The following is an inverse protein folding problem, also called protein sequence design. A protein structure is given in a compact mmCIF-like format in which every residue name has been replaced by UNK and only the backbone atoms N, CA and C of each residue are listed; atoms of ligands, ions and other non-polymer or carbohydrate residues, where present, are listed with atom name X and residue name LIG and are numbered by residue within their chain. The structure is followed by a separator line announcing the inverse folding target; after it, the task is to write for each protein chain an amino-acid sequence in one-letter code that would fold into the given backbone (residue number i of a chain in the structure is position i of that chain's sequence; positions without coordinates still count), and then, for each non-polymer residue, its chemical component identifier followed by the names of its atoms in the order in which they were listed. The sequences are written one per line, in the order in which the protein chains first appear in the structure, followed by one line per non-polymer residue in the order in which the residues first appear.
data_IF_806011374682
#
_entry.id   IF_806011374682
#
_cell.length_a   1.000
_cell.length_b   1.000
_cell.length_c   1.000
_cell.angle_alpha   90.00
_cell.angle_beta   90.00
_cell.angle_gamma   90.00
#
_symmetry.space_group_name_H-M   'P 1'
#
loop_
_entity.id
_entity.type
_entity.pdbx_description
1 polymer ?
#
# COMPACT_ATOMS: atom_id res chain seq x y z
N UNK A 1 5.79 -14.16 5.65
CA UNK A 1 6.65 -12.87 5.75
C UNK A 1 7.80 -12.72 6.14
N UNK A 2 8.58 -12.09 6.00
CA UNK A 2 9.98 -11.94 6.24
C UNK A 2 10.50 -11.14 7.44
N UNK A 3 11.08 -11.64 8.06
CA UNK A 3 11.43 -10.81 9.66
C UNK A 3 12.91 -9.85 8.81
N UNK A 4 12.88 -8.85 9.20
CA UNK A 4 14.08 -7.74 9.61
C UNK A 4 15.28 -7.76 10.49
N UNK A 5 16.06 -8.60 9.51
CA UNK A 5 16.84 -8.84 10.47
C UNK A 5 18.39 -7.96 11.18
N UNK A 6 18.51 -8.32 12.21
CA UNK A 6 20.03 -7.02 12.74
C UNK A 6 21.34 -8.13 12.59
N UNK A 7 22.40 -7.24 12.25
CA UNK A 7 24.21 -7.75 12.02
C UNK A 7 24.28 -9.39 12.78
N UNK A 8 23.61 -9.44 14.12
CA UNK A 8 23.92 -10.84 14.59
C UNK A 8 22.71 -11.45 15.06
N UNK A 9 21.33 -11.12 14.74
CA UNK A 9 19.73 -12.26 15.20
C UNK A 9 19.26 -11.64 13.46
N UNK A 10 18.72 -13.01 13.55
CA UNK A 10 17.88 -13.38 12.34
C UNK A 10 16.33 -12.58 12.31
N UNK A 11 16.03 -11.81 13.86
CA UNK A 11 14.93 -11.49 13.87
C UNK A 11 14.66 -9.57 14.50
N UNK A 12 16.44 -9.48 14.54
CA UNK A 12 16.73 -8.33 15.14
C UNK A 12 16.46 -7.83 16.55
N UNK A 13 15.88 -9.22 17.26
CA UNK A 13 14.92 -9.29 18.36
C UNK A 13 16.24 -8.60 19.57
N UNK A 14 17.21 -8.86 18.89
CA UNK A 14 18.80 -8.12 19.69
C UNK A 14 19.28 -7.04 20.19
N UNK A 15 18.14 -6.18 19.43
CA UNK A 15 18.37 -4.56 19.52
C UNK A 15 17.40 -4.07 20.32
N UNK A 16 16.46 -4.53 20.75
CA UNK A 16 15.48 -4.48 21.48
C UNK A 16 15.40 -4.66 23.14
N UNK A 17 14.42 -3.79 23.86
CA UNK A 17 14.88 -4.33 25.24
C UNK A 17 14.63 -5.88 25.49
N UNK A 18 15.41 -6.19 26.73
CA UNK A 18 15.09 -7.17 27.49
C UNK A 18 14.23 -7.86 27.37
N UNK A 19 13.29 -7.15 28.23
CA UNK A 19 11.58 -7.11 28.32
C UNK A 19 10.77 -7.92 27.28
N UNK A 20 11.24 -6.85 25.62
CA UNK A 20 10.10 -7.14 24.43
C UNK A 20 11.13 -8.38 24.01
N UNK A 21 12.20 -8.83 23.99
CA UNK A 21 12.91 -10.28 23.09
C UNK A 21 12.01 -11.15 23.56
N UNK A 22 11.56 -11.98 24.83
CA UNK A 22 10.99 -13.14 24.65
C UNK A 22 9.52 -12.83 23.74
N UNK A 23 8.62 -11.69 23.79
CA UNK A 23 7.53 -11.86 22.72
C UNK A 23 7.85 -12.08 21.15
N UNK A 24 8.91 -11.26 20.78
CA UNK A 24 9.68 -11.00 19.29
C UNK A 24 10.39 -12.68 19.31
N UNK A 25 10.66 -13.58 20.17
CA UNK A 25 11.65 -14.69 19.85
C UNK A 25 9.95 -15.92 20.02
N UNK A 26 9.38 -15.22 20.60
CA UNK A 26 8.19 -16.77 20.56
C UNK A 26 7.11 -16.26 19.00
N UNK A 27 7.27 -15.64 18.18
CA UNK A 27 7.19 -15.72 16.53
C UNK A 27 7.46 -16.12 15.60
N UNK A 28 8.33 -16.42 16.13
CA UNK A 28 9.24 -17.42 15.03
C UNK A 28 10.38 -18.44 15.60
N UNK A 29 10.73 -19.48 15.55
CA UNK A 29 11.55 -20.46 15.03
C UNK A 29 12.92 -20.08 14.82
N UNK A 30 13.74 -19.15 15.17
CA UNK A 30 14.86 -18.22 14.81
C UNK A 30 15.86 -19.85 13.98
N UNK A 31 15.88 -21.07 14.86
CA UNK A 31 16.41 -22.34 14.09
C UNK A 31 15.71 -22.95 12.95
N UNK A 32 14.92 -22.86 12.66
CA UNK A 32 13.41 -23.24 11.65
C UNK A 32 12.87 -22.18 10.76
N UNK A 33 13.37 -20.59 10.46
CA UNK A 33 13.52 -19.77 10.08
C UNK A 33 13.93 -19.86 8.43
N UNK A 34 13.56 -20.33 7.32
CA UNK A 34 13.53 -20.40 6.03
C UNK A 34 14.90 -19.20 5.24
N UNK A 35 15.49 -19.34 4.34
CA UNK A 35 16.35 -18.30 4.34
C UNK A 35 15.60 -17.30 3.09
N UNK A 36 14.47 -17.39 2.61
CA UNK A 36 13.40 -16.95 1.63
C UNK A 36 12.05 -15.54 3.52
N UNK A 37 12.60 -16.20 4.26
CA UNK A 37 11.74 -15.29 5.34
C UNK A 37 12.97 -14.40 5.93
N UNK A 38 14.13 -14.44 5.61
CA UNK A 38 15.27 -13.54 6.42
C UNK A 38 15.29 -11.94 5.56
N UNK A 39 15.25 -10.75 5.82
CA UNK A 39 14.95 -10.29 4.91
C UNK A 39 16.74 -9.64 4.43
N UNK A 40 16.54 -9.25 3.37
CA UNK A 40 18.35 -9.57 3.27
C UNK A 40 18.79 -8.03 3.50
N UNK A 41 19.95 -7.71 4.01
CA UNK A 41 20.96 -7.05 4.47
C UNK A 41 21.81 -6.28 3.52
N UNK A 42 21.87 -6.54 2.20
CA UNK A 42 22.46 -5.72 1.25
C UNK A 42 21.60 -6.08 0.07
N UNK A 43 22.14 -4.43 -0.75
CA UNK A 43 21.00 -4.86 -2.06
C UNK A 43 21.82 -5.46 -3.11
N UNK A 44 22.90 -5.96 -2.94
CA UNK A 44 23.37 -7.40 -3.81
C UNK A 44 22.98 -8.54 -3.32
N UNK A 45 22.30 -8.97 -2.37
CA UNK A 45 21.43 -10.52 -1.85
C UNK A 45 20.19 -10.34 -1.86
N UNK A 46 19.26 -8.56 -2.04
CA UNK A 46 17.94 -8.62 -2.43
C UNK A 46 17.84 -8.52 -3.90
N UNK A 47 18.64 -8.08 -4.58
CA UNK A 47 18.66 -8.57 -5.76
C UNK A 47 18.66 -9.80 -6.92
N UNK A 48 19.28 -10.61 -5.61
CA UNK A 48 18.99 -12.10 -5.85
C UNK A 48 17.16 -12.81 -4.77
N UNK A 49 17.32 -12.42 -4.14
CA UNK A 49 16.44 -12.97 -3.59
C UNK A 49 15.15 -12.05 -3.93
N UNK A 50 14.98 -10.95 -4.44
CA UNK A 50 13.22 -10.51 -4.77
C UNK A 50 13.96 -10.07 -6.22
N UNK A 51 12.53 -9.87 -6.98
CA UNK A 51 12.36 -9.04 -8.22
C UNK A 51 11.34 -8.36 -8.26
N UNK A 52 11.00 -7.50 -9.13
CA UNK A 52 10.11 -6.68 -8.96
C UNK A 52 8.70 -6.91 -10.24
N UNK A 53 7.67 -7.29 -10.31
CA UNK A 53 6.59 -7.64 -11.29
C UNK A 53 5.25 -7.10 -11.35
N UNK A 54 5.04 -7.22 -12.64
CA UNK A 54 3.81 -6.29 -12.62
C UNK A 54 2.40 -7.47 -11.81
N UNK A 55 1.80 -6.44 -11.48
CA UNK A 55 0.55 -6.98 -10.97
C UNK A 55 -0.65 -7.34 -11.85
N UNK A 56 -1.07 -8.54 -12.05
CA UNK A 56 -1.51 -9.23 -13.22
C UNK A 56 -3.07 -8.89 -13.48
N UNK A 57 -3.56 -8.66 -11.73
CA UNK A 57 -4.97 -8.29 -11.47
C UNK A 57 -5.51 -6.85 -11.70
N UNK A 58 -4.34 -5.62 -11.49
CA UNK A 58 -4.60 -4.33 -11.01
C UNK A 58 -4.48 -3.59 -12.34
N UNK A 59 -5.94 -3.11 -12.24
CA UNK A 59 -6.93 -2.06 -13.33
C UNK A 59 -5.91 -0.64 -12.85
N UNK A 60 -5.53 -0.64 -11.52
CA UNK A 60 -4.38 1.06 -11.80
C UNK A 60 -2.92 0.63 -11.86
N UNK A 61 -2.94 1.06 -13.34
CA UNK A 61 -1.76 1.64 -13.80
C UNK A 61 -0.58 2.07 -13.64
N UNK A 62 -0.85 3.01 -12.15
CA UNK A 62 0.27 3.64 -11.11
C UNK A 62 0.51 2.81 -10.10
N UNK A 63 -0.49 1.44 -9.85
CA UNK A 63 -0.22 0.73 -8.98
C UNK A 63 0.00 -1.01 -9.25
N UNK A 64 0.67 -0.96 -10.57
CA UNK A 64 0.72 -1.95 -11.55
C UNK A 64 2.14 -3.27 -10.87
N UNK A 65 2.91 -2.67 -10.07
CA UNK A 65 4.04 -3.35 -9.72
C UNK A 65 4.03 -3.31 -7.85
N UNK A 66 4.79 -4.96 -8.12
CA UNK A 66 4.97 -5.50 -6.56
C UNK A 66 6.02 -5.99 -6.77
N UNK A 67 6.86 -5.85 -5.33
CA UNK A 67 8.10 -7.13 -5.43
C UNK A 67 7.41 -8.04 -4.52
N UNK A 68 8.30 -8.90 -5.48
CA UNK A 68 8.13 -10.71 -5.52
C UNK A 68 9.56 -11.03 -5.05
N UNK A 69 9.03 -12.49 -4.11
CA UNK A 69 10.21 -13.48 -4.17
C UNK A 69 11.04 -13.86 -5.68
N UNK A 70 12.10 -14.08 -5.50
CA UNK A 70 12.60 -14.82 -6.70
C UNK A 70 12.45 -16.36 -6.86
N UNK A 71 12.59 -16.79 -5.75
CA UNK A 71 13.16 -18.34 -5.11
C UNK A 71 12.17 -18.69 -3.78
N UNK A 72 11.08 -19.46 -4.24
CA UNK A 72 10.28 -19.66 -2.95
C UNK A 72 11.08 -21.62 -3.00
N UNK A 73 10.97 -22.13 -1.54
CA UNK A 73 11.51 -23.23 -1.20
C UNK A 73 11.08 -24.68 -2.25
N UNK A 74 9.68 -24.33 -2.40
CA UNK A 74 8.85 -25.35 -2.98
C UNK A 74 8.91 -25.04 -4.60
N UNK A 75 8.52 -26.39 -5.09
CA UNK A 75 8.39 -26.65 -6.98
C UNK A 75 6.93 -25.83 -7.07
N UNK A 76 6.50 -24.67 -6.91
CA UNK A 76 5.11 -24.25 -6.91
C UNK A 76 4.96 -23.92 -8.53
N UNK A 77 3.93 -24.03 -8.72
CA UNK A 77 3.04 -23.77 -10.13
C UNK A 77 3.59 -22.65 -10.89
N UNK A 78 4.19 -22.64 -12.02
CA UNK A 78 5.03 -21.68 -12.93
C UNK A 78 3.85 -20.31 -12.85
N UNK A 79 4.01 -19.41 -12.74
CA UNK A 79 3.45 -17.95 -12.61
C UNK A 79 2.90 -17.90 -11.26
N UNK A 80 2.43 -18.43 -10.57
CA UNK A 80 2.00 -17.76 -9.52
C UNK A 80 3.16 -16.60 -8.40
N UNK A 81 3.08 -15.52 -8.44
CA UNK A 81 3.82 -14.40 -7.58
C UNK A 81 3.25 -14.17 -6.59
N UNK A 82 4.55 -14.35 -5.38
CA UNK A 82 4.25 -14.28 -4.59
C UNK A 82 4.72 -12.34 -3.82
N UNK A 83 3.99 -11.55 -3.36
CA UNK A 83 4.46 -10.75 -2.92
C UNK A 83 5.16 -10.41 -1.71
N UNK A 84 6.20 -9.65 -1.58
CA UNK A 84 6.79 -9.48 -0.04
C UNK A 84 6.47 -8.89 0.75
N UNK A 85 5.69 -9.25 1.75
CA UNK A 85 5.87 -9.09 3.18
C UNK A 85 7.04 -9.09 4.00
N UNK A 86 6.76 -7.91 5.39
CA UNK A 86 7.60 -7.88 5.94
C UNK A 86 7.03 -7.53 7.68
N UNK A 87 7.86 -7.86 8.30
CA UNK A 87 7.56 -7.92 9.77
C UNK A 87 8.03 -6.46 10.62
N UNK A 88 7.45 -5.99 10.76
CA UNK A 88 7.85 -4.39 11.36
C UNK A 88 6.98 -4.69 13.12
N UNK A 89 8.39 -4.22 13.76
CA UNK A 89 8.01 -4.59 15.43
C UNK A 89 8.11 -2.92 15.69
N UNK A 90 6.77 -2.13 16.61
CA UNK A 90 7.10 -0.96 16.69
C UNK A 90 5.87 -0.54 17.97
N UNK A 91 6.03 0.88 18.92
CA UNK A 91 5.16 0.90 19.41
C UNK A 91 4.22 1.91 18.29
N UNK A 92 3.13 1.51 18.96
CA UNK A 92 1.56 2.89 18.32
C UNK A 92 1.63 3.84 19.08
N UNK A 93 1.50 4.89 18.43
CA UNK A 93 1.67 6.24 18.36
C UNK A 93 0.02 7.01 18.22
N UNK A 94 0.01 7.04 17.07
CA UNK A 94 -1.07 7.42 16.32
C UNK A 94 -2.10 6.47 15.81
N UNK A 95 -3.38 6.18 15.38
CA UNK A 95 -3.53 5.29 14.60
C UNK A 95 -4.97 5.51 14.09
N UNK A 96 -5.72 5.29 12.95
CA UNK A 96 -6.97 5.06 12.91
C UNK A 96 -7.33 4.23 11.83
N UNK A 97 -7.59 3.16 12.39
CA UNK A 97 -7.32 1.96 11.98
C UNK A 97 -8.90 0.81 11.46
N UNK A 98 -10.03 1.48 12.04
CA UNK A 98 -11.21 1.18 11.60
C UNK A 98 -11.95 1.16 10.49
N UNK A 99 -12.84 -0.07 10.24
CA UNK A 99 -13.11 -0.69 9.00
C UNK A 99 -13.42 0.32 8.12
N UNK A 100 -13.49 1.72 8.19
CA UNK A 100 -13.58 3.50 7.17
C UNK A 100 -12.55 4.01 7.15
N UNK A 101 -11.30 3.59 8.32
CA UNK A 101 -10.60 4.78 8.79
C UNK A 101 -10.75 6.34 9.26
N UNK A 102 -10.44 7.25 9.00
CA UNK A 102 -11.14 8.58 8.56
C UNK A 102 -12.41 8.60 8.50
N UNK A 103 -13.02 8.37 7.93
CA UNK A 103 -14.82 8.30 7.38
C UNK A 103 -15.33 8.81 8.29
N UNK A 104 -16.04 9.86 8.22
CA UNK A 104 -16.88 10.15 9.15
C UNK A 104 -18.62 10.43 8.91
N UNK A 105 -18.98 9.81 7.76
CA UNK A 105 -19.99 9.27 6.82
C UNK A 105 -20.13 10.30 5.53
N UNK A 106 -19.70 11.45 5.75
CA UNK A 106 -19.43 12.36 4.64
C UNK A 106 -19.45 11.52 3.33
N UNK A 107 -20.38 11.12 2.52
CA UNK A 107 -20.37 11.22 1.15
C UNK A 107 -19.43 11.62 0.11
N UNK A 108 -19.05 13.05 0.90
CA UNK A 108 -18.51 13.90 -0.36
C UNK A 108 -16.82 13.67 -0.07
N UNK A 109 -16.46 12.76 0.88
CA UNK A 109 -14.67 12.85 2.12
C UNK A 109 -14.63 11.42 1.34
N UNK A 110 -15.51 10.52 1.09
CA UNK A 110 -15.31 9.19 1.21
C UNK A 110 -13.94 8.83 0.28
N UNK A 111 -13.78 9.47 -0.95
CA UNK A 111 -12.45 8.70 -1.48
C UNK A 111 -11.28 9.84 -0.34
N UNK A 112 -11.57 10.20 0.08
CA UNK A 112 -10.27 10.57 1.07
C UNK A 112 -10.21 9.74 2.35
N UNK A 113 -11.36 9.13 2.94
CA UNK A 113 -10.85 8.00 3.90
C UNK A 113 -10.13 7.22 4.03
N UNK A 114 -8.97 7.23 5.18
CA UNK A 114 -7.66 6.58 4.78
C UNK A 114 -7.38 6.06 6.10
N UNK A 115 -7.32 4.68 6.08
CA UNK A 115 -6.59 4.30 7.56
C UNK A 115 -5.23 4.17 7.46
N UNK A 116 -4.96 4.85 8.44
CA UNK A 116 -3.61 5.28 9.19
C UNK A 116 -2.64 4.91 10.40
N UNK A 117 -1.67 4.74 10.35
CA UNK A 117 -1.07 3.93 11.71
C UNK A 117 0.51 5.09 11.58
N UNK A 118 0.53 5.24 13.10
CA UNK A 118 2.09 6.00 13.08
C UNK A 118 2.52 5.25 14.50
N UNK A 119 3.55 5.15 14.54
CA UNK A 119 4.53 3.97 15.10
C UNK A 119 5.78 4.89 15.28
N UNK A 120 6.51 3.97 16.23
CA UNK A 120 7.85 4.58 16.84
C UNK A 120 8.90 4.33 17.58
N UNK A 121 9.86 4.48 18.03
CA UNK A 121 10.83 4.01 18.93
C UNK A 121 10.63 3.09 20.12
N UNK A 122 9.69 4.49 20.53
CA UNK A 122 9.97 4.57 22.51
C UNK A 122 10.84 4.65 23.30
N UNK A 123 12.33 5.11 22.42
CA UNK A 123 13.64 4.64 23.25
C UNK A 123 14.48 4.00 23.06
N UNK A 124 14.17 2.92 21.85
CA UNK A 124 14.53 2.13 21.45
C UNK A 124 15.24 2.12 19.43
N UNK A 125 15.88 3.13 19.80
CA UNK A 125 16.21 3.71 18.62
C UNK A 125 17.24 3.23 17.85
N UNK A 126 18.35 2.15 18.37
CA UNK A 126 18.96 1.30 17.52
C UNK A 126 18.00 0.42 16.87
N UNK A 127 16.77 -0.77 17.05
CA UNK A 127 15.71 -1.54 16.60
C UNK A 127 15.13 -0.71 15.46
N UNK A 128 14.95 0.72 16.32
CA UNK A 128 13.69 1.05 14.90
C UNK A 128 14.64 1.66 13.66
N UNK A 129 15.84 2.16 13.98
CA UNK A 129 17.16 2.26 13.34
C UNK A 129 17.46 1.18 12.12
N UNK A 130 17.68 0.30 12.60
CA UNK A 130 18.13 -0.98 11.94
C UNK A 130 16.62 -0.92 10.77
N UNK A 131 15.32 -1.10 11.31
CA UNK A 131 14.07 -1.52 10.75
C UNK A 131 14.26 -0.86 9.22
N UNK A 132 14.26 0.50 9.76
CA UNK A 132 14.21 1.77 8.86
C UNK A 132 15.50 1.61 7.44
N UNK A 133 16.59 1.16 8.05
CA UNK A 133 17.28 1.06 7.15
C UNK A 133 17.25 0.32 5.72
N UNK A 134 16.77 -1.48 6.53
CA UNK A 134 16.29 -2.40 5.89
C UNK A 134 15.10 -1.61 4.76
N UNK A 135 14.28 -1.37 5.50
CA UNK A 135 12.74 -0.47 4.86
C UNK A 135 13.73 0.30 3.54
N UNK A 136 14.41 1.12 3.57
CA UNK A 136 15.21 1.70 2.93
C UNK A 136 16.02 1.16 1.74
N UNK A 137 16.28 -0.25 2.21
CA UNK A 137 17.22 -0.85 1.23
C UNK A 137 16.28 -1.29 0.27
N UNK A 138 15.03 -1.77 0.19
CA UNK A 138 13.86 -1.97 -0.38
C UNK A 138 13.27 -1.11 -1.29
N UNK A 139 13.10 0.39 -0.72
CA UNK A 139 13.31 1.36 -1.61
C UNK A 139 14.30 1.95 -2.76
N UNK A 140 15.58 1.47 -2.46
CA UNK A 140 16.18 1.82 -3.44
C UNK A 140 16.48 0.31 -4.06
N UNK A 141 16.56 -0.94 -4.05
CA UNK A 141 16.39 -1.73 -5.18
C UNK A 141 15.06 -1.69 -5.88
N UNK A 142 13.88 -1.11 -5.39
CA UNK A 142 12.72 -0.96 -6.05
C UNK A 142 13.40 0.66 -7.10
N UNK A 143 14.15 1.40 -7.13
CA UNK A 143 14.45 2.55 -7.81
C UNK A 143 15.49 2.42 -8.57
N UNK A 144 16.37 1.21 -8.62
CA UNK A 144 17.23 1.27 -9.24
C UNK A 144 17.09 0.20 -10.26
N UNK A 145 15.97 -0.48 -10.29
CA UNK A 145 15.46 -1.58 -11.32
C UNK A 145 14.98 -0.60 -12.71
N UNK A 146 15.51 -0.27 -13.49
CA UNK A 146 14.75 -0.35 -15.25
C UNK A 146 13.62 -0.99 -14.65
N UNK A 147 11.92 -0.61 -14.30
CA UNK A 147 11.05 -1.17 -14.48
C UNK A 147 10.11 -1.00 -15.52
N UNK A 148 11.38 0.14 -16.24
CA UNK A 148 10.05 0.38 -18.01
C UNK A 148 11.02 -0.25 -18.53
N UNK A 149 10.38 -1.35 -19.01
CA UNK A 149 11.34 -2.08 -20.68
C UNK A 149 9.82 -1.01 -21.15
N UNK A 150 9.82 -1.12 -22.28
CA UNK A 150 8.76 -0.53 -23.07
C UNK A 150 8.53 -1.92 -23.93
N UNK A 151 7.71 -2.47 -23.41
CA UNK A 151 6.97 -4.01 -24.36
C UNK A 151 5.68 -3.56 -25.23
N UNK A 152 6.38 -3.66 -26.56
CA UNK A 152 5.64 -3.31 -27.90
C UNK A 152 4.72 -4.26 -27.71
N UNK A 153 3.37 -4.05 -27.36
CA UNK A 153 1.99 -4.69 -27.40
C UNK A 153 1.86 -5.08 -28.83
N UNK A 154 1.74 -5.99 -29.56
CA UNK A 154 1.14 -6.29 -30.87
C UNK A 154 0.00 -5.81 -31.00
N UNK A 155 -0.77 -4.51 -32.03
CA UNK A 155 -1.93 -4.14 -32.17
C UNK A 155 -3.14 -5.71 -31.80
N UNK A 156 -4.00 -6.00 -30.70
CA UNK A 156 -4.52 -7.19 -31.07
C UNK A 156 -5.65 -7.13 -29.64
N UNK A 157 -6.84 -6.86 -30.12
CA UNK A 157 -8.17 -7.33 -29.22
C UNK A 157 -8.27 -7.00 -27.67
N UNK A 158 -8.98 -5.88 -27.40
CA UNK A 158 -9.35 -5.51 -26.25
C UNK A 158 -10.55 -6.24 -26.14
N UNK A 159 -10.83 -7.08 -24.98
CA UNK A 159 -11.81 -7.90 -24.69
C UNK A 159 -12.49 -7.23 -23.16
N UNK A 160 -13.79 -6.58 -23.38
CA UNK A 160 -14.25 -6.05 -22.19
C UNK A 160 -14.26 -7.19 -21.60
N UNK A 161 -13.69 -7.19 -20.00
CA UNK A 161 -14.39 -7.91 -18.87
C UNK A 161 -15.87 -7.84 -18.25
N UNK A 162 -16.36 -9.02 -18.24
CA UNK A 162 -17.57 -8.48 -17.36
C UNK A 162 -17.61 -8.36 -16.13
N UNK A 163 -18.42 -7.42 -15.47
CA UNK A 163 -18.44 -6.92 -13.86
C UNK A 163 -19.59 -8.04 -13.69
N UNK A 164 -19.09 -8.30 -12.23
CA UNK A 164 -19.95 -9.13 -11.46
C UNK A 164 -20.50 -8.39 -10.47
N UNK A 165 -21.52 -8.46 -9.86
CA UNK A 165 -21.89 -7.68 -9.12
C UNK A 165 -22.79 -8.70 -7.96
N UNK A 166 -22.54 -8.73 -6.84
CA UNK A 166 -22.68 -9.98 -5.69
C UNK A 166 -23.32 -9.01 -4.93
N UNK A 167 -24.72 -9.07 -4.32
CA UNK A 167 -25.66 -8.52 -3.16
C UNK A 167 -25.36 -9.07 -2.13
N UNK A 168 -24.11 -8.51 -1.19
CA UNK A 168 -23.60 -8.75 0.15
C UNK A 168 -23.63 -7.25 0.66
N UNK A 169 -24.30 -6.94 1.90
CA UNK A 169 -23.96 -5.33 2.88
C UNK A 169 -25.12 -4.29 2.25
N UNK A 170 -26.30 -5.12 2.40
CA UNK A 170 -27.59 -3.38 2.82
C UNK A 170 -27.71 -2.85 4.01
N UNK A 171 -26.66 -3.09 4.52
CA UNK A 171 -26.51 -2.00 5.92
C UNK A 171 -25.29 -0.70 5.77
N UNK A 172 -24.49 -1.32 4.67
CA UNK A 172 -23.40 0.17 4.43
C UNK A 172 -24.07 1.30 4.04
N UNK A 173 -23.20 2.24 4.15
CA UNK A 173 -23.61 4.06 3.95
C UNK A 173 -22.97 3.85 1.94
N UNK A 174 -23.77 4.19 1.31
CA UNK A 174 -24.51 4.03 -0.02
C UNK A 174 -22.54 4.57 -0.47
N UNK A 175 -22.05 3.30 -0.82
CA UNK A 175 -20.65 3.99 -1.19
C UNK A 175 -20.63 5.37 -2.47
N UNK A 176 -19.80 5.89 -3.08
CA UNK A 176 -19.99 6.88 -3.94
C UNK A 176 -20.07 5.77 -5.38
N UNK A 177 -20.26 6.39 -6.31
CA UNK A 177 -20.79 5.37 -8.02
C UNK A 177 -18.86 4.78 -8.54
N UNK A 178 -18.74 3.72 -8.83
CA UNK A 178 -17.79 3.29 -9.31
C UNK A 178 -17.05 4.01 -9.97
N UNK A 179 -15.45 3.77 -9.98
CA UNK A 179 -14.96 2.03 -9.34
C UNK A 179 -14.06 2.70 -8.10
N UNK A 180 -14.60 2.04 -6.84
CA UNK A 180 -13.77 2.40 -5.66
C UNK A 180 -13.98 1.50 -5.00
N UNK A 181 -12.37 0.65 -4.73
CA UNK A 181 -12.22 -0.67 -4.60
C UNK A 181 -12.28 -0.17 -2.87
N UNK A 182 -12.82 -0.78 -1.87
CA UNK A 182 -12.42 -1.08 -0.94
C UNK A 182 -11.27 -2.31 -0.51
N UNK A 183 -10.43 -2.11 0.06
CA UNK A 183 -9.42 -3.12 0.41
C UNK A 183 -9.46 -3.53 1.69
N UNK A 184 -10.82 -3.69 1.99
CA UNK A 184 -10.78 -4.30 3.50
C UNK A 184 -10.73 -3.75 4.62
N UNK A 185 -11.09 -4.32 6.18
CA UNK A 185 -10.54 -4.06 6.96
C UNK A 185 -8.82 -4.51 7.67
N UNK A 186 -8.12 -3.55 7.96
CA UNK A 186 -6.72 -4.44 8.47
C UNK A 186 -6.77 -5.58 9.57
N UNK A 187 -7.03 -6.22 9.45
CA UNK A 187 -6.80 -7.41 11.06
C UNK A 187 -5.74 -6.93 11.85
N UNK A 188 -6.77 -7.17 12.92
CA UNK A 188 -6.04 -6.47 14.22
C UNK A 188 -6.14 -8.08 15.31
N UNK A 189 -5.18 -8.15 15.45
CA UNK A 189 -4.75 -9.63 16.53
C UNK A 189 -4.53 -8.98 17.72
N UNK A 190 -4.40 -9.73 19.13
CA UNK A 190 -3.50 -9.97 20.46
C UNK A 190 -3.36 -11.23 20.70
N UNK A 191 -2.31 -11.10 21.23
CA UNK A 191 -1.19 -11.65 21.44
C UNK A 191 -1.49 -12.18 22.96
N UNK A 192 -2.47 -13.29 23.58
CA UNK A 192 -2.77 -13.32 25.30
C UNK A 192 -1.42 -14.00 25.83
N UNK A 193 -1.43 -14.24 27.21
CA UNK A 193 -0.49 -14.42 27.87
C UNK A 193 0.12 -15.99 28.10
N UNK A 194 -0.76 -16.77 27.33
CA UNK A 194 -0.54 -17.95 26.89
C UNK A 194 -0.23 -18.22 25.89
N UNK A 195 0.50 -17.21 25.02
CA UNK A 195 0.39 -17.58 23.36
C UNK A 195 -0.10 -17.71 22.87
N UNK A 196 -1.49 -17.74 22.84
CA UNK A 196 -2.64 -17.73 21.87
C UNK A 196 -2.99 -16.23 21.07
N UNK A 197 -2.98 -16.57 19.80
CA UNK A 197 -3.68 -15.15 18.92
C UNK A 197 -4.63 -15.05 18.68
N UNK A 198 -5.67 -13.90 18.80
CA UNK A 198 -7.20 -13.51 18.65
C UNK A 198 -7.35 -12.47 17.97
N UNK A 199 -8.34 -12.31 17.65
CA UNK A 199 -8.52 -10.75 16.73
C UNK A 199 -9.60 -10.48 17.40
N UNK A 200 -9.09 -9.05 18.07
CA UNK A 200 -10.02 -7.58 18.77
C UNK A 200 -9.74 -6.80 18.09
N UNK A 201 -10.78 -6.05 18.71
CA UNK A 201 -11.17 -4.82 18.28
C UNK A 201 -10.24 -3.76 18.01
N UNK A 202 -9.98 -2.47 16.99
CA UNK A 202 -9.68 -1.51 16.85
C UNK A 202 -9.41 -0.56 18.68
N UNK A 203 -10.58 -0.43 19.20
CA UNK A 203 -11.13 0.20 20.48
C UNK A 203 -9.96 -0.59 21.29
N UNK A 204 -9.17 -1.47 21.13
CA UNK A 204 -8.53 -2.41 22.53
C UNK A 204 -7.46 -1.68 22.33
N UNK A 205 -7.27 -1.21 21.26
CA UNK A 205 -5.59 -0.88 20.93
C UNK A 205 -5.65 0.70 21.70
N UNK A 206 -3.93 0.75 22.05
CA UNK A 206 -3.62 1.86 22.85
C UNK A 206 -2.11 2.85 22.37
N UNK A 207 -2.21 3.95 22.85
CA UNK A 207 -0.84 4.52 22.28
C UNK A 207 0.20 3.80 23.42
N UNK A 208 1.28 3.52 23.05
CA UNK A 208 2.18 2.77 24.03
C UNK A 208 2.06 1.29 23.72
N UNK A 209 1.14 0.47 22.52
CA UNK A 209 0.79 -0.70 22.63
C UNK A 209 2.18 -1.38 21.78
N UNK A 210 3.14 -2.12 22.42
CA UNK A 210 4.07 -2.74 21.52
C UNK A 210 3.05 -3.40 20.75
N UNK A 211 3.76 -3.63 19.09
CA UNK A 211 2.63 -3.85 18.07
C UNK A 211 4.12 -4.46 16.90
N UNK A 212 3.38 -6.09 16.69
CA UNK A 212 4.35 -6.39 15.65
C UNK A 212 3.20 -6.06 14.45
N UNK A 213 3.34 -5.84 12.92
CA UNK A 213 3.22 -4.89 11.72
C UNK A 213 3.26 -5.99 10.51
N UNK A 214 2.42 -6.62 10.06
CA UNK A 214 2.64 -7.57 8.67
C UNK A 214 2.46 -6.34 7.62
N UNK A 215 3.18 -5.83 6.87
CA UNK A 215 3.16 -4.96 5.78
C UNK A 215 3.77 -5.31 4.68
N UNK A 216 2.92 -5.07 2.87
CA UNK A 216 3.55 -5.55 2.12
C UNK A 216 3.83 -4.28 1.28
N UNK A 217 4.92 -4.26 -0.36
CA UNK A 217 5.51 -3.22 -0.60
C UNK A 217 4.34 -2.98 -1.55
N UNK A 218 3.58 -1.75 -1.89
CA UNK A 218 3.10 -1.30 -2.27
C UNK A 218 3.86 -0.31 -3.66
N UNK A 219 4.25 -0.70 -4.87
CA UNK A 219 5.26 0.05 -5.44
C UNK A 219 3.97 1.35 -6.46
N UNK A 220 3.94 2.43 -6.43
CA UNK A 220 3.29 3.18 -7.24
C UNK A 220 4.53 3.83 -8.30
N UNK A 221 3.78 4.25 -9.48
CA UNK A 221 4.66 4.97 -10.82
C UNK A 221 3.69 6.40 -10.33
N UNK A 222 4.69 7.40 -10.15
CA UNK A 222 4.09 8.42 -10.28
C UNK A 222 4.84 9.83 -11.35
N UNK A 223 3.84 10.20 -12.26
CA UNK A 223 4.53 11.06 -13.17
C UNK A 223 4.80 12.88 -12.68
N UNK A 224 5.82 13.00 -12.61
CA UNK A 224 5.73 14.69 -12.42
C UNK A 224 5.20 15.52 -14.05
N UNK A 225 5.14 16.95 -13.53
CA UNK A 225 4.54 17.70 -14.42
C UNK A 225 5.70 18.31 -15.48
N UNK A 226 7.28 17.69 -15.48
CA UNK A 226 7.91 17.49 -16.39
C UNK A 226 8.19 16.27 -17.17
N UNK A 227 6.78 15.48 -17.38
CA UNK A 227 6.94 14.34 -17.38
C UNK A 227 7.38 13.10 -16.99
N UNK A 228 8.63 13.31 -15.97
CA UNK A 228 9.46 12.35 -15.33
C UNK A 228 8.36 11.44 -14.92
N UNK A 229 9.14 9.97 -15.02
CA UNK A 229 8.54 8.71 -13.86
C UNK A 229 9.15 8.70 -12.95
N UNK A 230 8.78 8.69 -11.82
CA UNK A 230 9.36 8.38 -10.24
C UNK A 230 8.48 6.84 -9.94
N UNK A 231 9.85 6.08 -9.11
CA UNK A 231 8.52 4.96 -8.35
C UNK A 231 8.80 5.58 -7.26
N UNK A 232 7.50 5.27 -6.50
CA UNK A 232 7.82 5.52 -5.16
C UNK A 232 7.23 4.59 -4.64
N UNK A 233 7.91 4.03 -2.99
CA UNK A 233 8.17 2.66 -2.29
C UNK A 233 6.66 2.98 -0.81
N UNK A 234 5.91 2.19 -0.99
CA UNK A 234 4.79 2.41 0.13
C UNK A 234 4.64 1.17 0.64
N UNK A 235 4.05 1.15 1.63
CA UNK A 235 4.05 -0.18 3.00
C UNK A 235 2.46 0.44 2.91
N UNK A 236 1.91 -0.98 2.72
CA UNK A 236 0.19 -1.36 2.84
C UNK A 236 0.18 -2.75 4.27
N UNK A 237 -0.51 -1.99 5.05
CA UNK A 237 -0.55 -2.64 6.28
C UNK A 237 -1.74 -3.91 6.16
N UNK A 238 -1.25 -5.48 6.53
CA UNK A 238 -1.95 -6.28 6.67
C UNK A 238 -2.86 -6.90 7.33
N UNK A 239 -1.56 -6.51 8.88
CA UNK A 239 -2.57 -6.83 10.01
C UNK A 239 -1.74 -6.46 11.27
N UNK A 240 -1.98 -5.79 12.35
CA UNK A 240 -1.42 -5.80 13.37
C UNK A 240 -1.39 -7.17 14.53
N UNK A 241 -0.81 -7.36 15.28
CA UNK A 241 -0.61 -8.08 15.92
C UNK A 241 0.01 -6.83 17.54
N UNK A 242 -1.01 -6.99 18.49
CA UNK A 242 -0.73 -6.54 19.75
C UNK A 242 0.26 -7.73 20.40
N UNK A 243 1.26 -7.24 21.15
CA UNK A 243 2.27 -8.06 21.37
C UNK A 243 2.43 -7.82 23.03
N UNK A 244 2.08 -6.64 23.44
CA UNK A 244 2.11 -5.73 24.42
C UNK A 244 0.97 -4.72 25.02
N UNK A 245 0.55 -4.74 26.47
CA UNK A 245 -0.83 -3.55 25.92
C UNK A 245 0.60 -2.43 26.87
N UNK A 246 0.01 -1.19 26.64
CA UNK A 246 0.99 0.05 26.92
C UNK A 246 1.05 -0.49 28.62
N UNK A 247 -0.23 -0.67 29.11
CA UNK A 247 -0.37 -0.51 30.85
C UNK A 247 0.10 -1.28 31.31
N UNK A 248 1.21 -2.31 31.07
CA UNK A 248 2.06 -3.00 31.61
C UNK A 248 3.34 -2.86 31.47
N UNK A 249 3.77 -1.58 30.74
CA UNK A 249 5.09 -0.64 31.04
C UNK A 249 4.90 0.20 32.20
N UNK A 250 4.17 0.48 32.11
CA UNK A 250 3.99 1.43 33.78
C UNK A 250 4.15 1.69 35.08
N UNK A 251 4.45 0.35 35.60
CA UNK A 251 5.00 -0.80 37.00
C UNK A 251 6.68 -0.47 36.84
N UNK A 252 6.88 -0.49 35.14
CA UNK A 252 8.63 -0.70 35.64
C UNK A 252 9.73 0.68 35.39
N UNK A 253 8.91 1.89 34.96
CA UNK A 253 10.28 2.73 34.64
C UNK A 253 9.46 4.40 34.24
N UNK A 254 9.67 5.08 35.47
CA UNK A 254 8.68 6.25 35.14
C UNK A 254 10.52 7.62 34.64
N UNK A 255 10.46 7.30 33.12
CA UNK A 255 11.47 8.28 32.55
C UNK A 255 10.87 8.32 31.43
N UNK A 256 11.15 9.97 31.08
CA UNK A 256 10.38 11.28 29.94
C UNK A 256 10.12 10.59 28.68
N UNK A 257 9.74 11.08 28.13
CA UNK A 257 9.12 10.99 26.93
C UNK A 257 10.33 10.98 25.94
N UNK A 258 9.91 10.31 24.47
CA UNK A 258 10.94 10.36 23.68
C UNK A 258 10.28 10.99 22.60
N UNK A 259 11.84 11.81 21.41
CA UNK A 259 10.97 12.23 20.36
C UNK A 259 10.11 11.46 19.38
N UNK A 260 9.36 11.93 18.78
CA UNK A 260 8.46 11.47 17.54
C UNK A 260 9.02 11.89 16.37
N UNK A 261 9.10 10.00 15.78
CA UNK A 261 9.22 10.25 14.20
C UNK A 261 7.55 9.78 13.59
N UNK A 262 7.25 10.80 12.68
CA UNK A 262 5.75 10.75 12.18
C UNK A 262 5.93 10.03 10.94
N UNK A 263 5.62 8.71 10.27
CA UNK A 263 6.05 8.17 9.22
C UNK A 263 4.44 9.04 8.52
N UNK A 264 4.20 9.61 7.73
CA UNK A 264 3.22 10.11 6.54
C UNK A 264 2.99 9.30 5.46
N UNK A 265 1.83 8.33 5.45
CA UNK A 265 1.69 7.49 4.32
C UNK A 265 0.75 8.69 3.50
N UNK A 266 1.65 9.28 3.12
CA UNK A 266 0.74 10.33 1.72
C UNK A 266 0.16 9.79 0.88
N UNK A 267 -1.13 9.28 0.84
CA UNK A 267 -2.07 9.49 -0.36
C UNK A 267 -1.75 10.45 -1.24
N UNK A 268 -2.00 10.52 -2.45
CA UNK A 268 -1.55 11.60 -3.71
C UNK A 268 -3.33 11.35 -3.93
N UNK A 269 -3.99 12.49 -3.15
CA UNK A 269 -5.00 13.12 -3.79
C UNK A 269 -4.57 13.63 -5.26
N UNK A 270 -5.20 13.49 -6.52
CA UNK A 270 -5.02 14.33 -7.66
C UNK A 270 -5.49 15.62 -7.27
N UNK A 271 -5.03 16.80 -7.67
CA UNK A 271 -5.73 18.10 -7.98
C UNK A 271 -6.83 17.73 -8.64
N UNK A 272 -8.19 18.30 -8.35
CA UNK A 272 -9.00 18.79 -9.35
C UNK A 272 -8.34 20.11 -10.24
N UNK A 273 -8.00 19.88 -11.75
CA UNK A 273 -8.58 21.17 -12.19
C UNK A 273 -9.88 21.53 -12.29
N UNK A 274 -10.13 22.51 -12.12
CA UNK A 274 -11.38 23.17 -12.47
C UNK A 274 -11.36 23.38 -13.95
N UNK A 275 -11.89 23.04 -14.76
CA UNK A 275 -11.84 23.64 -16.20
C UNK A 275 -13.19 24.39 -15.99
N UNK A 276 -13.63 25.93 -15.42
CA UNK A 276 -14.21 26.46 -16.06
C UNK A 276 -14.43 26.71 -17.17
N UNK A 277 -14.95 26.26 -18.35
CA UNK A 277 -15.35 26.93 -19.78
C UNK A 277 -16.76 26.48 -20.05
N UNK A 278 -17.58 27.83 -19.47
CA UNK A 278 -18.90 27.64 -20.11
C UNK A 278 -19.23 28.60 -21.29
N UNK A 279 -20.06 27.72 -22.27
CA UNK A 279 -20.50 27.91 -23.09
C UNK A 279 -21.02 29.34 -23.44
N UNK A 280 -20.98 30.53 -23.88
CA UNK A 280 -21.92 31.81 -23.66
C UNK A 280 -22.57 31.59 -25.62
N UNK A 281 -23.49 31.33 -25.77
CA UNK A 281 -24.22 31.29 -27.14
C UNK A 281 -24.68 33.20 -26.95
N UNK A 282 -24.64 33.86 -27.79
CA UNK A 282 -25.34 34.84 -28.26
C UNK A 282 -25.31 35.21 -30.03
N UNK A 283 -26.90 35.30 -30.16
CA UNK A 283 -27.57 35.34 -31.10
C UNK A 283 -28.26 36.85 -31.51
N UNK A 284 -26.88 36.77 -32.53
CA UNK A 284 -27.87 37.92 -33.33
C UNK A 284 -27.77 37.50 -34.76
N UNK A 285 -28.65 37.11 -35.40
CA UNK A 285 -29.12 38.27 -36.87
C UNK A 285 -28.91 38.58 -37.44
N UNK A 286 -29.48 38.12 -38.64
CA UNK A 286 -29.42 39.18 -40.17
C UNK A 286 -28.06 38.52 -41.02
N UNK A 287 -28.09 38.15 -42.37
CA UNK A 287 -28.51 38.79 -43.49
C UNK A 287 -28.98 37.49 -44.48
N UNK A 288 -29.79 37.23 -45.74
CA UNK A 288 -30.57 36.40 -46.31
C UNK A 288 -29.77 37.61 -47.46
N UNK A 289 -28.89 37.05 -48.64
CA UNK A 289 -28.31 37.06 -49.91
C UNK A 289 -28.68 35.93 -50.56
N UNK A 290 -29.42 36.55 -52.15
CA UNK A 290 -30.44 35.79 -52.93
C UNK A 290 -29.15 34.37 -53.41
N UNK A 291 -30.33 33.52 -54.11
CA UNK A 291 -29.62 32.23 -54.80
C UNK A 291 -28.99 32.75 -56.00
N UNK A 292 -27.99 31.35 -56.37
CA UNK A 292 -27.43 31.54 -57.85
C UNK A 292 -28.26 30.42 -58.00
N UNK A 293 -28.84 31.03 -59.74
CA UNK A 293 -29.99 29.72 -60.33
C UNK A 293 -28.92 29.24 -61.09
N UNK A 294 -29.57 27.77 -61.02
CA UNK A 294 -29.49 26.89 -62.20
C UNK A 294 -28.88 26.90 -63.96
N UNK A 295 -27.91 26.17 -63.78
CA UNK A 295 -27.33 25.84 -65.08
C UNK A 295 -27.41 24.16 -64.79
N UNK A 296 -28.09 23.13 -65.69
CA UNK A 296 -27.79 21.80 -65.69
C UNK A 296 -27.60 21.79 -67.03
N UNK A 297 -26.45 20.98 -68.14
CA UNK A 297 -26.72 20.21 -69.08
C UNK A 297 -26.01 18.85 -68.93
N UNK A 298 -26.92 17.70 -69.48
CA UNK A 298 -26.98 16.92 -70.47
C UNK A 298 -26.74 15.78 -69.33
N UNK A 299 -27.61 14.81 -70.12
CA UNK A 299 -27.28 13.70 -70.86
C UNK A 299 -28.36 12.35 -70.93
N UNK A 300 -28.65 12.06 -72.12
CA UNK A 300 -29.24 10.79 -72.83
C UNK A 300 -30.68 10.60 -72.49
N UNK A 301 -31.42 9.92 -73.32
CA UNK A 301 -31.40 9.44 -74.49
C UNK A 301 -32.62 8.85 -75.33
N UNK A 302 -32.55 8.41 -76.77
CA UNK A 302 -33.55 8.29 -77.73
C UNK A 302 -34.26 9.50 -78.39
#
# INVERSE_FOLDING_TARGET
MSFLPSSNHPLGADLWAEDLQPFINNRANIHKLQQWECFPTSLAHLVEWASVAQHPTCADRKHSHLIVYKTLPVPEPCGILYPVSVCIYSYLDKFCVGEFGNWNGDCSKAAYAVQSLSIGSTGNTAAWRNQLERLNLAATFASHRKVFTKVHHPPGDRVTPPVCITPQNTHLPKLPDYPWVWNGPVKILDCNSDGTISPIHEVLLSRGDFVEIDAEFDLVVIRTHTSRTHLRVFLTCKQILRLQAARSVQISNMARPPSRTEIRCMRANTTTEDHHTTPQFSLDRRETGPPPSSQVPGSFAE
#
